data_IF_024455913115
#
_entry.id   IF_024455913115
#
_cell.length_a   1.000
_cell.length_b   1.000
_cell.length_c   1.000
_cell.angle_alpha   90.00
_cell.angle_beta   90.00
_cell.angle_gamma   90.00
#
_symmetry.space_group_name_H-M   'P 1'
#
loop_
_entity.id
_entity.type
_entity.pdbx_description
1 polymer ?
#
# COMPACT_ATOMS: atom_id res chain seq x y z
N UNK A 1 -42.16 -0.30 42.77
CA UNK A 1 -41.52 -0.45 41.21
C UNK A 1 -41.65 1.22 40.85
N UNK A 2 -39.95 1.22 40.74
CA UNK A 2 -40.45 2.45 40.09
C UNK A 2 -39.16 2.39 38.88
N UNK A 3 -38.85 1.78 37.81
CA UNK A 3 -38.25 1.90 36.60
C UNK A 3 -37.49 3.45 36.36
N UNK A 4 -36.45 3.64 36.93
CA UNK A 4 -36.13 5.28 36.32
C UNK A 4 -34.74 5.29 36.44
N UNK A 5 -33.87 4.40 36.30
CA UNK A 5 -32.29 4.34 36.13
C UNK A 5 -31.99 5.03 34.76
N UNK A 6 -32.56 6.68 34.78
CA UNK A 6 -32.31 7.29 32.85
C UNK A 6 -30.60 7.07 32.96
N UNK A 7 -29.50 6.11 32.77
CA UNK A 7 -28.20 6.63 32.75
C UNK A 7 -28.12 7.76 31.17
N UNK A 8 -27.79 9.10 31.63
CA UNK A 8 -27.65 9.62 30.75
C UNK A 8 -26.12 9.84 30.48
N UNK A 9 -25.70 9.13 29.46
CA UNK A 9 -24.06 8.67 28.66
C UNK A 9 -24.02 10.21 28.62
N UNK A 10 -23.08 10.75 29.14
CA UNK A 10 -22.68 12.44 29.29
C UNK A 10 -22.22 12.54 27.50
N UNK A 11 -23.02 13.41 26.91
CA UNK A 11 -22.54 14.08 25.36
C UNK A 11 -21.44 13.88 24.72
N UNK A 12 -21.03 14.69 25.73
CA UNK A 12 -19.16 13.92 26.02
C UNK A 12 -18.40 13.16 25.36
N UNK A 13 -18.98 11.91 26.41
CA UNK A 13 -18.54 10.73 26.48
C UNK A 13 -18.60 10.29 24.86
N UNK A 14 -19.66 10.43 24.53
CA UNK A 14 -20.42 9.62 23.10
C UNK A 14 -19.67 10.54 21.93
N UNK A 15 -18.95 11.67 22.10
CA UNK A 15 -18.54 13.08 21.00
C UNK A 15 -17.20 11.98 21.17
N UNK A 16 -16.85 12.29 22.34
CA UNK A 16 -15.44 11.20 22.59
C UNK A 16 -14.81 10.02 21.64
N UNK A 17 -16.10 9.36 22.39
CA UNK A 17 -16.01 7.98 21.45
C UNK A 17 -16.14 7.88 20.27
N UNK A 18 -16.78 8.28 19.73
CA UNK A 18 -16.96 9.48 18.08
C UNK A 18 -15.60 9.19 17.27
N UNK A 19 -15.09 10.37 18.54
CA UNK A 19 -13.64 11.11 17.45
C UNK A 19 -12.70 9.67 17.86
N UNK A 20 -12.46 9.14 18.94
CA UNK A 20 -11.64 7.90 18.64
C UNK A 20 -11.91 7.02 18.16
N UNK A 21 -13.60 6.40 17.37
CA UNK A 21 -13.49 5.69 16.52
C UNK A 21 -13.16 6.15 14.88
N UNK A 22 -13.24 7.14 15.05
CA UNK A 22 -12.94 8.00 13.74
C UNK A 22 -11.20 8.21 13.13
N UNK A 23 -11.03 8.15 14.27
CA UNK A 23 -9.05 7.95 14.62
C UNK A 23 -8.21 6.86 14.25
N UNK A 24 -9.34 5.73 14.57
CA UNK A 24 -9.16 4.35 14.46
C UNK A 24 -9.31 3.70 13.09
N UNK A 25 -10.27 4.51 12.30
CA UNK A 25 -10.70 4.14 11.06
C UNK A 25 -9.55 5.11 9.86
N UNK A 26 -8.55 5.86 10.39
CA UNK A 26 -7.82 6.33 9.47
C UNK A 26 -6.72 5.42 9.01
N UNK A 27 -6.16 4.10 9.53
CA UNK A 27 -5.56 2.96 9.33
C UNK A 27 -5.52 2.42 8.42
N UNK A 28 -6.46 2.73 7.17
CA UNK A 28 -6.88 1.72 6.06
C UNK A 28 -5.74 1.74 5.37
N UNK A 29 -5.68 0.36 4.59
CA UNK A 29 -4.68 -0.03 3.73
C UNK A 29 -4.12 0.88 2.72
N UNK A 30 -2.86 1.09 3.22
CA UNK A 30 -2.17 2.42 2.58
C UNK A 30 -0.79 1.60 2.75
N UNK A 31 -0.04 1.23 0.82
CA UNK A 31 1.54 1.47 0.67
C UNK A 31 2.19 2.01 2.13
N UNK A 32 3.40 1.34 2.63
CA UNK A 32 4.59 1.79 3.52
C UNK A 32 5.07 3.28 2.21
N UNK A 33 5.69 4.08 3.20
CA UNK A 33 5.57 5.66 2.56
C UNK A 33 6.36 5.71 1.51
N UNK A 34 7.61 4.64 1.24
CA UNK A 34 8.89 4.80 0.35
C UNK A 34 8.16 4.44 -1.41
N UNK A 35 6.84 2.96 -0.69
CA UNK A 35 6.08 3.19 -2.11
C UNK A 35 5.42 4.67 -2.71
N UNK A 36 4.76 4.87 -1.90
CA UNK A 36 4.25 6.98 -1.55
C UNK A 36 4.84 7.59 -2.52
N UNK A 37 5.85 7.75 -2.23
CA UNK A 37 6.72 8.61 -2.65
C UNK A 37 7.85 8.52 -3.38
N UNK A 38 7.64 6.88 -4.58
CA UNK A 38 8.42 6.62 -5.71
C UNK A 38 9.42 6.48 -5.36
N UNK A 39 10.00 5.93 -4.12
CA UNK A 39 11.46 5.80 -3.82
C UNK A 39 11.72 4.47 -3.60
N UNK A 40 10.64 3.10 -3.80
CA UNK A 40 10.62 2.22 -3.53
C UNK A 40 11.53 1.15 -3.98
N UNK A 41 12.32 0.01 -3.38
CA UNK A 41 12.90 -0.82 -4.12
C UNK A 41 12.51 -2.25 -3.76
N UNK A 42 12.25 -3.28 -4.33
CA UNK A 42 11.50 -4.23 -4.79
C UNK A 42 13.31 -5.49 -4.97
N UNK A 43 13.83 -6.41 -4.66
CA UNK A 43 14.24 -7.70 -5.71
C UNK A 43 14.15 -9.04 -4.42
N UNK A 44 13.97 -10.11 -4.86
CA UNK A 44 14.23 -11.39 -3.50
C UNK A 44 15.59 -11.93 -3.49
N UNK A 45 16.60 -11.22 -4.21
CA UNK A 45 17.97 -11.78 -3.60
C UNK A 45 19.38 -10.60 -3.28
N UNK A 46 18.69 -9.22 -3.69
CA UNK A 46 19.70 -8.22 -3.96
C UNK A 46 19.28 -7.31 -2.90
N UNK A 47 20.21 -6.28 -2.31
CA UNK A 47 20.21 -5.59 -1.40
C UNK A 47 19.97 -3.59 -2.59
N UNK A 48 19.39 -2.55 -1.77
CA UNK A 48 19.17 -1.59 -3.00
C UNK A 48 21.24 -1.09 -3.40
N UNK A 49 21.83 -1.43 -1.82
CA UNK A 49 23.59 -0.96 -2.08
C UNK A 49 23.90 -2.25 -3.52
N UNK A 50 23.40 -3.20 -3.31
CA UNK A 50 24.21 -4.13 -4.25
C UNK A 50 23.65 -3.75 -5.85
N UNK A 51 22.72 -3.25 -6.09
CA UNK A 51 22.27 -2.90 -7.16
C UNK A 51 22.80 -1.68 -7.40
N UNK A 52 22.95 -0.83 -6.14
CA UNK A 52 23.68 0.52 -7.08
C UNK A 52 25.14 0.23 -7.16
N UNK A 53 25.86 -0.17 -6.88
CA UNK A 53 27.41 -0.73 -6.66
C UNK A 53 27.82 -1.61 -7.99
N UNK A 54 26.21 -2.67 -8.70
CA UNK A 54 26.16 -3.08 -9.46
C UNK A 54 26.07 -2.46 -10.83
N UNK A 55 25.23 -1.15 -10.64
CA UNK A 55 25.20 -0.05 -11.83
C UNK A 55 26.29 0.91 -11.31
N UNK A 56 26.92 1.32 -10.96
CA UNK A 56 28.12 2.27 -10.74
C UNK A 56 29.47 1.25 -11.28
N UNK A 57 29.42 -0.20 -11.30
CA UNK A 57 30.47 -0.96 -12.20
C UNK A 57 29.74 -1.56 -13.68
N UNK A 58 28.67 -0.79 -14.06
CA UNK A 58 28.15 -0.79 -15.63
C UNK A 58 27.47 -2.35 -15.70
N UNK A 59 27.45 -3.03 -14.37
CA UNK A 59 26.71 -4.65 -14.21
C UNK A 59 25.26 -4.58 -14.33
N UNK A 60 24.33 -3.42 -14.73
CA UNK A 60 22.88 -3.52 -14.41
C UNK A 60 22.24 -2.98 -16.22
N UNK A 61 21.16 -3.68 -16.50
CA UNK A 61 20.74 -3.47 -17.93
C UNK A 61 19.44 -2.86 -17.25
N UNK A 62 18.94 -1.58 -17.58
CA UNK A 62 17.56 -1.58 -17.58
C UNK A 62 16.70 -1.81 -18.76
N UNK A 63 15.25 -2.63 -18.42
CA UNK A 63 15.02 -3.53 -19.43
C UNK A 63 13.46 -2.86 -19.87
N UNK A 64 13.78 -1.20 -18.79
CA UNK A 64 12.11 0.07 -18.81
C UNK A 64 11.52 -0.38 -17.65
N UNK A 65 10.88 0.97 -18.21
CA UNK A 65 9.92 1.18 -17.09
C UNK A 65 8.48 0.31 -17.11
N UNK A 66 7.80 0.03 -15.63
CA UNK A 66 6.45 -0.73 -15.66
C UNK A 66 5.65 0.12 -15.27
N UNK A 67 4.28 -0.61 -15.95
CA UNK A 67 3.05 -0.33 -15.12
C UNK A 67 2.21 -1.39 -14.75
N UNK A 68 1.69 -1.88 -13.77
CA UNK A 68 1.05 -2.81 -13.42
C UNK A 68 -0.50 -2.43 -12.36
N UNK A 69 -1.62 -2.44 -12.95
CA UNK A 69 -2.47 -2.53 -11.77
C UNK A 69 -2.76 -3.39 -10.96
N UNK A 70 -3.18 -3.14 -9.42
CA UNK A 70 -2.80 -4.65 -8.74
C UNK A 70 -4.59 -3.71 -7.64
N UNK A 71 -4.81 -4.65 -7.23
CA UNK A 71 -5.80 -4.01 -6.28
C UNK A 71 -6.51 -5.79 -5.41
N UNK A 72 -7.45 -5.23 -4.18
CA UNK A 72 -7.36 -6.45 -3.22
C UNK A 72 -8.71 -5.51 -2.16
N UNK A 73 -9.45 -6.27 -1.72
CA UNK A 73 -10.14 -5.97 -1.04
C UNK A 73 -9.54 -6.93 0.57
N UNK A 74 -8.81 -6.12 1.86
CA UNK A 74 -8.66 -6.33 2.80
C UNK A 74 -9.68 -6.08 4.02
N UNK A 75 -9.25 -6.79 5.07
CA UNK A 75 -9.89 -6.06 6.25
C UNK A 75 -8.78 -4.81 7.34
N UNK A 76 -9.55 -3.76 7.66
CA UNK A 76 -9.27 -2.81 8.17
C UNK A 76 -7.91 -2.96 9.15
N UNK A 77 -7.93 -4.48 9.64
CA UNK A 77 -6.76 -4.12 10.57
C UNK A 77 -5.44 -4.70 9.58
N UNK A 78 -5.12 -4.22 7.96
CA UNK A 78 -4.04 -4.35 7.44
C UNK A 78 -3.07 -2.95 8.03
N UNK A 79 -1.95 -4.02 8.47
CA UNK A 79 -0.76 -2.89 8.22
C UNK A 79 -0.61 -2.27 7.00
N UNK A 80 0.60 -1.22 6.99
CA UNK A 80 1.28 -0.84 5.54
C UNK A 80 1.88 -1.87 5.39
N UNK A 81 2.75 -2.60 6.11
CA UNK A 81 3.93 -3.59 5.62
C UNK A 81 3.08 -5.24 5.37
N UNK A 82 1.33 -5.20 6.04
CA UNK A 82 0.47 -6.03 5.39
C UNK A 82 0.26 -5.79 4.09
N UNK A 83 -0.01 -4.49 3.81
CA UNK A 83 -0.55 -3.92 2.49
C UNK A 83 0.61 -4.11 1.50
N UNK A 84 2.06 -4.41 1.95
CA UNK A 84 2.85 -4.26 0.72
C UNK A 84 3.49 -5.89 0.64
N UNK A 85 3.06 -6.39 1.44
CA UNK A 85 3.35 -8.00 1.51
C UNK A 85 2.15 -8.95 0.99
N UNK A 86 0.79 -8.37 0.76
CA UNK A 86 0.01 -8.97 0.48
C UNK A 86 -0.04 -8.64 -1.32
N UNK A 87 -0.11 -7.58 -1.60
CA UNK A 87 -0.22 -7.12 -2.72
C UNK A 87 0.79 -5.94 -3.79
N UNK A 88 1.59 -5.89 -3.03
CA UNK A 88 2.86 -4.44 -3.64
C UNK A 88 3.89 -5.52 -4.30
N UNK A 89 4.53 -6.30 -3.18
CA UNK A 89 5.04 -7.43 -3.45
C UNK A 89 5.18 -8.48 -4.62
N UNK A 90 4.11 -9.01 -4.30
CA UNK A 90 3.69 -10.46 -5.50
C UNK A 90 3.60 -9.84 -6.41
N UNK A 91 2.65 -8.64 -7.00
CA UNK A 91 2.80 -7.64 -8.01
C UNK A 91 4.54 -7.47 -8.70
N UNK A 92 4.77 -7.08 -7.78
CA UNK A 92 6.24 -6.45 -8.34
C UNK A 92 7.15 -7.81 -9.04
N UNK A 93 6.70 -9.13 -8.14
CA UNK A 93 7.47 -10.39 -8.11
C UNK A 93 7.22 -10.69 -9.62
N UNK A 94 5.79 -11.09 -9.72
CA UNK A 94 5.54 -11.42 -11.17
C UNK A 94 5.83 -10.59 -12.63
N UNK A 95 5.57 -9.49 -11.96
CA UNK A 95 6.02 -8.28 -13.37
C UNK A 95 7.40 -8.07 -13.84
N UNK A 96 8.48 -8.34 -12.41
CA UNK A 96 9.49 -8.33 -12.90
C UNK A 96 9.85 -9.92 -13.58
N UNK A 97 9.30 -10.56 -13.36
CA UNK A 97 9.35 -12.24 -14.17
C UNK A 97 8.98 -12.18 -15.38
N UNK A 98 7.73 -11.68 -15.67
CA UNK A 98 7.57 -11.61 -17.02
C UNK A 98 8.78 -10.88 -18.15
N UNK A 99 9.24 -9.29 -16.99
CA UNK A 99 10.01 -8.37 -17.92
C UNK A 99 11.51 -9.27 -18.03
N UNK A 100 11.49 -10.72 -17.28
CA UNK A 100 13.09 -11.07 -17.02
C UNK A 100 14.13 -10.37 -16.19
N UNK A 101 13.63 -9.61 -15.25
CA UNK A 101 13.86 -8.93 -14.54
C UNK A 101 14.00 -9.08 -13.29
N UNK A 102 15.23 -8.93 -12.27
CA UNK A 102 15.47 -9.02 -10.89
C UNK A 102 15.82 -8.00 -9.83
N UNK A 103 15.74 -7.02 -10.14
CA UNK A 103 15.63 -5.58 -9.44
C UNK A 103 14.49 -5.23 -10.43
N UNK A 104 13.71 -4.20 -8.96
CA UNK A 104 12.85 -3.05 -9.26
C UNK A 104 13.29 -2.04 -8.32
N UNK A 105 13.68 -0.37 -9.02
CA UNK A 105 13.69 0.90 -8.52
C UNK A 105 12.81 1.74 -8.88
N UNK A 106 13.02 2.88 -8.21
CA UNK A 106 11.97 4.26 -8.12
C UNK A 106 10.23 3.44 -8.38
N UNK A 107 10.26 2.42 -7.28
CA UNK A 107 8.98 1.62 -7.78
C UNK A 107 7.78 2.80 -6.77
N UNK A 108 6.70 3.34 -7.47
CA UNK A 108 5.81 4.26 -7.22
C UNK A 108 4.55 3.58 -7.04
N UNK A 109 3.60 3.80 -5.97
CA UNK A 109 2.26 3.41 -5.94
C UNK A 109 1.52 4.21 -5.51
N UNK A 110 0.33 4.66 -6.73
CA UNK A 110 -0.66 5.62 -7.20
C UNK A 110 -2.31 4.85 -6.20
N UNK A 111 -2.79 5.40 -5.80
CA UNK A 111 -4.15 4.93 -5.85
C UNK A 111 -5.04 5.39 -6.80
N UNK A 112 -5.14 4.22 -7.31
CA UNK A 112 -6.40 4.76 -9.00
C UNK A 112 -7.94 4.72 -8.10
N UNK A 113 -7.98 6.02 -7.31
CA UNK A 113 -8.99 6.66 -6.66
C UNK A 113 -10.11 7.45 -7.91
N UNK A 114 -10.23 6.50 -9.44
CA UNK A 114 -11.00 7.39 -10.16
C UNK A 114 -11.72 8.60 -9.94
N UNK A 115 -12.20 9.02 -8.55
CA UNK A 115 -13.00 10.13 -8.81
C UNK A 115 -13.01 10.40 -6.99
N UNK A 116 -13.19 11.75 -6.47
CA UNK A 116 -12.91 12.43 -5.01
C UNK A 116 -14.25 12.21 -5.13
N UNK A 117 -15.52 12.12 -5.87
CA UNK A 117 -16.61 11.02 -5.39
C UNK A 117 -16.65 9.63 -4.47
N UNK A 118 -15.79 8.65 -4.63
CA UNK A 118 -15.54 7.68 -4.18
C UNK A 118 -15.00 7.90 -2.76
N UNK A 119 -14.70 8.71 -2.41
CA UNK A 119 -13.63 9.41 -1.22
C UNK A 119 -14.84 9.43 -0.29
N UNK A 120 -15.63 10.24 -0.47
CA UNK A 120 -17.03 10.32 0.12
C UNK A 120 -17.92 9.60 0.29
N UNK A 121 -18.27 8.62 -1.01
CA UNK A 121 -19.53 7.13 -0.59
C UNK A 121 -18.27 6.22 0.68
N UNK A 122 -16.96 5.93 0.46
CA UNK A 122 -16.19 5.41 1.25
C UNK A 122 -16.52 5.63 2.80
N UNK A 123 -16.75 7.00 2.89
CA UNK A 123 -16.87 7.72 4.18
C UNK A 123 -18.64 7.11 4.46
N UNK A 124 -19.37 7.36 3.69
CA UNK A 124 -20.27 7.59 4.00
C UNK A 124 -21.40 5.92 4.25
N UNK A 125 -20.84 5.51 3.53
CA UNK A 125 -21.34 4.03 3.00
C UNK A 125 -20.48 2.82 3.86
N UNK A 126 -20.86 2.67 4.85
CA UNK A 126 -19.87 1.62 6.27
C UNK A 126 -18.47 1.62 6.39
N UNK A 127 -18.41 1.70 7.47
CA UNK A 127 -16.65 1.48 7.98
C UNK A 127 -17.07 -0.31 8.43
N UNK A 128 -17.47 -1.08 7.35
CA UNK A 128 -18.24 -2.51 7.86
C UNK A 128 -17.91 -3.00 7.00
N UNK A 129 -17.75 -2.49 5.51
CA UNK A 129 -17.89 -3.61 4.04
C UNK A 129 -16.19 -2.88 3.26
N UNK A 130 -15.44 -3.52 3.48
CA UNK A 130 -14.27 -3.84 2.41
C UNK A 130 -13.57 -2.59 1.94
N UNK A 131 -12.68 -2.60 3.07
CA UNK A 131 -11.21 -1.91 2.25
C UNK A 131 -10.71 -2.33 1.05
N UNK A 132 -11.40 -2.35 0.18
CA UNK A 132 -11.08 -2.47 -1.42
C UNK A 132 -10.29 -1.28 -2.01
N UNK A 133 -9.14 -1.42 -2.32
CA UNK A 133 -8.43 -0.55 -2.83
C UNK A 133 -7.29 -1.02 -3.93
N UNK A 134 -7.62 -0.25 -4.82
CA UNK A 134 -7.09 -0.26 -6.16
C UNK A 134 -5.78 0.26 -6.55
N UNK A 135 -4.59 -0.11 -6.67
CA UNK A 135 -3.55 0.90 -7.07
C UNK A 135 -2.73 0.46 -8.25
N UNK A 136 -2.13 1.37 -8.63
CA UNK A 136 -1.56 1.37 -9.29
C UNK A 136 0.61 1.44 -9.87
N UNK A 137 1.00 0.12 -9.47
CA UNK A 137 2.34 0.06 -8.94
C UNK A 137 3.23 0.92 -10.81
N UNK A 138 4.40 1.53 -10.56
CA UNK A 138 4.90 1.86 -11.65
C UNK A 138 6.47 1.88 -11.50
N UNK A 139 7.33 1.64 -11.90
CA UNK A 139 8.90 1.54 -11.23
C UNK A 139 9.87 0.95 -12.88
N UNK A 140 10.94 1.29 -12.32
CA UNK A 140 12.23 0.74 -13.31
C UNK A 140 12.58 -0.66 -12.91
N UNK A 141 12.76 -1.72 -14.01
CA UNK A 141 12.48 -2.97 -14.21
C UNK A 141 14.40 -3.02 -14.66
N UNK A 142 15.20 -3.39 -13.82
CA UNK A 142 16.50 -3.88 -13.86
C UNK A 142 16.72 -5.22 -14.20
N UNK A 143 17.42 -5.70 -14.87
CA UNK A 143 18.92 -6.62 -14.56
C UNK A 143 19.69 -6.63 -13.84
N UNK A 144 20.49 -6.97 -13.08
CA UNK A 144 21.74 -7.19 -12.53
C UNK A 144 22.40 -8.17 -12.87
N UNK A 145 23.49 -8.23 -13.06
CA UNK A 145 24.41 -9.00 -13.73
C UNK A 145 25.45 -9.30 -12.77
N UNK A 146 25.75 -10.91 -11.81
CA UNK A 146 26.79 -11.49 -11.32
C UNK A 146 26.26 -11.06 -9.25
N UNK A 147 25.25 -10.40 -9.61
CA UNK A 147 24.59 -11.09 -8.35
C UNK A 147 24.32 -12.16 -7.71
N UNK A 148 24.64 -12.97 -7.24
CA UNK A 148 24.61 -14.26 -6.05
C UNK A 148 25.50 -14.12 -4.87
#
# INVERSE_FOLDING_TARGET
MEPGENSRIPHQLTRFLLGLVSLLLITGCTPSKQYWLGEGFYSDTLSKAQVEEAAAAGRVERLGRFSVSTGGCFNFNFTREGTDRALIIPALREKLEELHANAADKVGVRDRLESWSDIFISFLILPGLLGCSTYTITGDALLVYGGR
#
